data_IF_116172592481
#
_entry.id   IF_116172592481
#
_cell.length_a   1.000
_cell.length_b   1.000
_cell.length_c   1.000
_cell.angle_alpha   90.00
_cell.angle_beta   90.00
_cell.angle_gamma   90.00
#
_symmetry.space_group_name_H-M   'P 1'
#
loop_
_entity.id
_entity.type
_entity.pdbx_description
1 polymer ?
#
# COMPACT_ATOMS: atom_id res chain seq x y z
N UNK A 1 -13.64 -10.00 -2.61
CA UNK A 1 -14.75 -9.07 -1.68
C UNK A 1 -16.16 -8.62 -2.96
N UNK A 2 -15.80 -8.19 -3.90
CA UNK A 2 -16.43 -7.63 -4.84
C UNK A 2 -17.44 -8.50 -5.60
N UNK A 3 -17.00 -9.52 -6.23
CA UNK A 3 -17.78 -10.69 -6.45
C UNK A 3 -19.08 -11.22 -5.43
N UNK A 4 -18.96 -11.39 -4.79
CA UNK A 4 -19.19 -11.92 -3.23
C UNK A 4 -20.20 -10.81 -3.07
N UNK A 5 -20.22 -9.85 -2.69
CA UNK A 5 -20.90 -8.49 -2.35
C UNK A 5 -21.74 -8.29 -3.14
N UNK A 6 -21.23 -7.69 -4.40
CA UNK A 6 -22.59 -7.31 -5.55
C UNK A 6 -23.44 -8.36 -5.78
N UNK A 7 -23.00 -9.82 -5.79
CA UNK A 7 -23.80 -10.85 -5.93
C UNK A 7 -25.13 -11.06 -4.97
N UNK A 8 -24.70 -11.24 -3.70
CA UNK A 8 -24.80 -10.79 -2.78
C UNK A 8 -26.44 -9.41 -2.39
N UNK A 9 -26.02 -8.26 -3.16
CA UNK A 9 -26.89 -7.56 -3.41
C UNK A 9 -28.16 -7.53 -4.20
N UNK A 10 -27.58 -8.67 -5.29
CA UNK A 10 -28.18 -9.13 -5.96
C UNK A 10 -28.42 -7.91 -7.38
N UNK A 11 -27.36 -7.64 -7.73
CA UNK A 11 -26.82 -7.10 -8.60
C UNK A 11 -26.70 -7.65 -10.00
N UNK A 12 -27.22 -7.53 -10.89
CA UNK A 12 -27.17 -8.66 -12.37
C UNK A 12 -25.80 -8.37 -12.83
N UNK A 13 -25.29 -9.61 -13.18
CA UNK A 13 -23.66 -9.88 -13.78
C UNK A 13 -22.67 -9.27 -12.08
N UNK A 14 -23.11 -9.63 -11.24
CA UNK A 14 -22.08 -8.95 -9.61
C UNK A 14 -20.85 -9.66 -9.92
N UNK A 15 -21.07 -11.11 -9.56
CA UNK A 15 -19.93 -11.93 -9.64
C UNK A 15 -19.20 -11.88 -10.62
N UNK A 16 -19.29 -11.75 -11.94
CA UNK A 16 -18.62 -11.37 -13.02
C UNK A 16 -17.90 -10.31 -13.27
N UNK A 17 -18.39 -9.38 -12.86
CA UNK A 17 -17.64 -7.87 -12.27
C UNK A 17 -16.80 -7.86 -11.36
N UNK A 18 -17.25 -8.56 -10.05
CA UNK A 18 -16.16 -8.59 -9.37
C UNK A 18 -15.43 -9.75 -9.52
N UNK A 19 -15.05 -10.82 -10.36
CA UNK A 19 -13.94 -11.46 -10.78
C UNK A 19 -13.14 -10.93 -11.63
N UNK A 20 -14.20 -9.98 -12.47
CA UNK A 20 -12.76 -9.06 -13.57
C UNK A 20 -12.15 -8.50 -12.61
N UNK A 21 -12.75 -7.72 -11.70
CA UNK A 21 -12.23 -6.23 -10.95
C UNK A 21 -10.95 -7.57 -10.23
N UNK A 22 -11.20 -8.55 -9.74
CA UNK A 22 -10.12 -9.39 -9.37
C UNK A 22 -9.11 -9.61 -9.97
N UNK A 23 -9.27 -10.32 -11.38
CA UNK A 23 -8.11 -10.08 -12.20
C UNK A 23 -7.73 -8.90 -12.09
N UNK A 24 -8.23 -7.62 -12.92
CA UNK A 24 -8.03 -6.10 -12.77
C UNK A 24 -6.67 -6.12 -11.60
N UNK A 25 -7.12 -6.32 -10.13
CA UNK A 25 -6.26 -5.86 -9.22
C UNK A 25 -4.92 -6.11 -8.84
N UNK A 26 -4.49 -7.13 -10.22
CA UNK A 26 -2.90 -6.66 -10.62
C UNK A 26 -2.13 -5.34 -10.74
N UNK A 27 -2.87 -4.51 -11.06
CA UNK A 27 -2.32 -3.12 -10.92
C UNK A 27 -3.32 -2.26 -10.24
N UNK A 28 -2.42 -1.41 -9.10
CA UNK A 28 -3.03 -0.72 -8.47
C UNK A 28 -4.23 0.05 -9.09
N UNK A 29 -5.36 0.07 -7.64
CA UNK A 29 -6.57 0.81 -8.23
C UNK A 29 -7.22 0.61 -9.64
N UNK A 30 -7.01 0.23 -10.29
CA UNK A 30 -7.35 -0.61 -11.69
C UNK A 30 -8.90 -1.81 -11.30
N UNK A 31 -8.69 -2.46 -10.56
CA UNK A 31 -9.39 -3.65 -10.29
C UNK A 31 -10.72 -2.53 -9.35
N UNK A 32 -10.22 -1.90 -8.73
CA UNK A 32 -11.14 -1.13 -7.82
C UNK A 32 -11.87 -0.39 -8.27
N UNK A 33 -11.62 1.04 -8.85
CA UNK A 33 -11.74 1.66 -10.14
C UNK A 33 -12.80 0.91 -11.41
N UNK A 34 -12.69 0.12 -12.13
CA UNK A 34 -13.13 -0.76 -12.65
C UNK A 34 -14.72 -1.54 -12.13
N UNK A 35 -14.87 -2.55 -11.27
CA UNK A 35 -15.53 -2.93 -10.63
C UNK A 35 -16.40 -1.48 -9.99
N UNK A 36 -16.36 -0.43 -9.63
CA UNK A 36 -16.90 1.09 -9.03
C UNK A 36 -18.06 1.61 -10.30
N UNK A 37 -16.85 1.51 -11.55
CA UNK A 37 -17.82 2.20 -12.90
C UNK A 37 -18.40 1.17 -13.45
N UNK A 38 -18.76 -0.30 -13.21
CA UNK A 38 -19.62 -1.17 -14.44
C UNK A 38 -20.49 -1.83 -13.26
N UNK A 39 -19.73 -1.66 -11.94
CA UNK A 39 -21.34 -2.05 -11.17
C UNK A 39 -22.20 -0.71 -10.93
N UNK A 40 -21.82 0.67 -10.85
CA UNK A 40 -22.40 1.82 -10.37
C UNK A 40 -23.70 1.57 -12.40
N UNK A 41 -23.09 1.57 -13.28
CA UNK A 41 -23.91 1.84 -14.58
C UNK A 41 -24.74 1.09 -14.22
N UNK A 42 -24.73 -0.75 -14.23
CA UNK A 42 -25.18 -2.09 -14.07
C UNK A 42 -26.38 -1.26 -12.90
N UNK A 43 -26.11 -1.32 -11.71
CA UNK A 43 -26.76 -1.08 -10.60
C UNK A 43 -27.71 0.53 -11.29
N UNK A 44 -27.54 1.26 -11.84
CA UNK A 44 -28.52 2.43 -12.31
C UNK A 44 -29.24 1.96 -13.02
N UNK A 45 -28.97 1.61 -14.21
CA UNK A 45 -29.73 0.95 -15.22
C UNK A 45 -30.98 -0.59 -14.30
N UNK A 46 -30.40 -1.13 -13.63
CA UNK A 46 -31.62 -2.35 -13.26
C UNK A 46 -32.18 -1.82 -11.91
N UNK A 47 -31.84 -0.71 -11.62
CA UNK A 47 -32.59 -0.20 -10.62
C UNK A 47 -33.50 0.49 -11.16
N UNK A 48 -33.44 1.15 -11.70
CA UNK A 48 -33.97 3.06 -12.53
C UNK A 48 -35.95 2.36 -12.14
N UNK A 49 -36.45 3.49 -11.91
CA UNK A 49 -35.79 4.64 -11.37
C UNK A 49 -35.30 4.88 -9.49
N UNK A 50 -35.67 3.67 -9.27
CA UNK A 50 -34.99 3.60 -7.58
C UNK A 50 -33.54 3.64 -7.39
N UNK A 51 -33.02 5.11 -7.19
CA UNK A 51 -32.18 4.92 -6.38
C UNK A 51 -31.52 3.57 -5.44
N UNK A 52 -32.19 2.65 -4.90
CA UNK A 52 -31.84 2.02 -3.76
C UNK A 52 -30.53 0.90 -4.29
N UNK A 53 -30.81 0.37 -5.52
CA UNK A 53 -30.01 -0.32 -5.85
C UNK A 53 -28.29 -0.05 -6.26
N UNK A 54 -28.11 1.50 -6.89
CA UNK A 54 -27.17 2.58 -6.86
C UNK A 54 -26.43 2.35 -5.48
N UNK A 55 -27.07 2.76 -4.71
CA UNK A 55 -26.80 3.28 -2.87
C UNK A 55 -26.21 1.61 -2.38
N UNK A 56 -26.83 0.69 -2.67
CA UNK A 56 -26.19 -0.52 -1.98
C UNK A 56 -25.28 -0.80 -3.30
N UNK A 57 -25.01 -0.92 -4.49
CA UNK A 57 -23.70 -1.18 -5.12
C UNK A 57 -22.42 -0.64 -4.44
N UNK A 58 -22.75 0.73 -4.46
CA UNK A 58 -21.88 1.69 -4.22
C UNK A 58 -20.99 1.50 -2.58
N UNK A 59 -22.02 1.59 -1.85
CA UNK A 59 -22.24 0.87 -0.47
C UNK A 59 -20.85 -0.38 -0.39
N UNK A 60 -20.97 -1.31 -1.04
CA UNK A 60 -20.22 -2.76 -1.37
C UNK A 60 -18.81 -2.33 -1.84
N UNK A 61 -18.56 -1.47 -2.69
CA UNK A 61 -17.36 -1.07 -3.34
C UNK A 61 -16.55 -0.05 -2.74
N UNK A 62 -16.71 1.08 -1.82
CA UNK A 62 -16.85 1.51 -1.03
C UNK A 62 -16.29 1.14 0.10
N UNK A 63 -16.69 0.06 0.60
CA UNK A 63 -16.21 -1.00 2.29
C UNK A 63 -15.36 -1.74 1.88
N UNK A 64 -15.87 -2.20 0.87
CA UNK A 64 -13.71 -2.90 0.10
C UNK A 64 -12.70 -1.81 -0.22
N UNK A 65 -13.15 -0.54 -0.38
CA UNK A 65 -11.86 0.40 -0.82
C UNK A 65 -11.36 1.00 0.71
N UNK A 66 -12.59 0.82 2.25
CA UNK A 66 -12.48 1.11 3.12
C UNK A 66 -11.46 0.08 3.86
N UNK A 67 -11.73 -1.59 3.65
CA UNK A 67 -11.46 -2.62 4.04
C UNK A 67 -9.45 -2.56 3.30
N UNK A 68 -9.55 -2.32 2.37
CA UNK A 68 -7.91 -2.12 1.24
C UNK A 68 -7.59 -1.62 1.68
N UNK A 69 -7.62 -0.13 2.32
CA UNK A 69 -6.85 0.73 2.42
C UNK A 69 -6.55 1.17 3.57
N UNK A 70 -7.32 0.78 4.42
CA UNK A 70 -7.04 1.11 6.20
C UNK A 70 -6.75 -0.53 7.15
N UNK A 71 -6.96 -1.28 6.14
CA UNK A 71 -6.97 -2.83 6.53
C UNK A 71 -5.42 -3.62 5.80
N UNK A 72 -5.99 -3.67 4.64
CA UNK A 72 -5.32 -4.54 3.82
C UNK A 72 -3.96 -4.41 3.50
N UNK A 73 -4.05 -2.82 2.94
CA UNK A 73 -2.86 -2.33 2.80
C UNK A 73 -1.91 -1.52 3.99
N UNK A 74 -1.48 -1.40 5.37
CA UNK A 74 -1.60 -1.53 6.06
C UNK A 74 -0.46 -2.98 6.53
N UNK A 75 -1.37 -3.67 6.39
CA UNK A 75 -0.98 -5.47 6.90
C UNK A 75 0.07 -5.99 5.86
N UNK A 76 -0.28 -5.20 4.47
CA UNK A 76 0.55 -5.87 3.13
C UNK A 76 1.98 -4.90 3.79
N UNK A 77 1.80 -3.48 3.72
CA UNK A 77 3.11 -3.16 3.42
C UNK A 77 3.82 -2.78 5.04
N UNK A 78 3.31 -3.68 5.57
CA UNK A 78 3.72 -3.56 7.12
C UNK A 78 4.83 -2.39 8.07
N UNK A 79 4.38 -1.48 8.53
CA UNK A 79 4.97 -0.88 9.14
C UNK A 79 6.21 0.38 8.70
N UNK A 80 5.21 1.40 8.21
CA UNK A 80 6.05 2.40 7.82
C UNK A 80 7.57 2.90 7.47
N UNK A 81 8.41 2.30 6.40
CA UNK A 81 9.43 2.59 5.92
C UNK A 81 10.60 2.70 7.13
N UNK A 82 9.93 3.53 8.27
CA UNK A 82 11.26 3.94 9.47
C UNK A 82 11.40 5.15 9.17
N UNK A 83 11.35 5.84 8.28
CA UNK A 83 12.22 6.88 7.68
C UNK A 83 11.57 7.97 8.72
N UNK A 84 12.42 8.77 9.20
CA UNK A 84 11.63 10.10 9.99
C UNK A 84 11.10 11.13 9.17
N UNK A 85 10.27 11.98 9.07
CA UNK A 85 9.81 12.86 7.72
C UNK A 85 10.53 13.71 7.30
N UNK A 86 11.55 14.05 8.50
CA UNK A 86 12.68 15.39 7.56
C UNK A 86 14.10 14.35 6.97
N UNK A 87 13.89 12.91 6.92
CA UNK A 87 14.95 12.48 6.20
C UNK A 87 14.15 12.59 4.65
N UNK A 88 13.06 12.15 5.00
CA UNK A 88 12.16 12.04 3.35
C UNK A 88 12.46 14.19 2.69
N UNK A 89 12.31 15.20 3.58
CA UNK A 89 12.52 15.93 3.02
C UNK A 89 13.95 16.21 2.65
N UNK A 90 14.55 16.11 2.84
CA UNK A 90 16.52 16.07 3.11
C UNK A 90 16.56 14.95 1.81
N UNK A 91 15.87 14.05 1.38
CA UNK A 91 16.27 13.40 -0.02
C UNK A 91 15.71 14.01 -0.76
N UNK A 92 14.35 14.48 -0.96
CA UNK A 92 13.64 15.09 -1.97
C UNK A 92 14.52 17.00 -2.36
N UNK A 93 14.85 17.24 -1.17
CA UNK A 93 15.38 18.78 -1.46
C UNK A 93 17.07 18.28 -2.33
N UNK A 94 17.66 17.16 -2.13
CA UNK A 94 19.01 16.86 -2.24
C UNK A 94 19.10 16.25 -3.90
N UNK A 95 17.88 15.38 -3.78
CA UNK A 95 17.81 14.84 -5.42
C UNK A 95 16.92 15.68 -6.17
N UNK A 96 15.99 16.69 -5.90
CA UNK A 96 15.54 17.44 -6.49
C UNK A 96 16.55 18.48 -7.34
N UNK A 97 17.42 18.87 -6.43
CA UNK A 97 18.80 19.88 -6.62
C UNK A 97 20.10 19.51 -7.76
N UNK A 98 19.90 17.81 -7.98
CA UNK A 98 20.52 17.07 -8.05
C UNK A 98 20.40 16.38 -9.35
N UNK A 99 18.98 16.40 -9.88
CA UNK A 99 18.66 15.30 -10.58
C UNK A 99 17.16 16.67 -11.19
N UNK A 100 16.60 17.67 -10.95
CA UNK A 100 15.63 18.14 -11.09
C UNK A 100 14.52 17.35 -10.63
N UNK A 101 13.65 17.07 -11.39
CA UNK A 101 12.01 17.03 -11.45
C UNK A 101 11.39 15.36 -11.53
N UNK A 102 12.42 14.77 -12.49
CA UNK A 102 13.25 13.57 -12.32
C UNK A 102 13.44 12.98 -10.72
N UNK A 103 14.68 13.80 -10.13
CA UNK A 103 14.84 13.54 -8.90
C UNK A 103 13.81 13.43 -7.69
N UNK A 104 13.00 14.21 -8.20
CA UNK A 104 11.60 14.10 -6.64
C UNK A 104 10.67 12.96 -7.21
N UNK A 105 10.65 12.34 -8.58
CA UNK A 105 9.69 11.54 -8.94
C UNK A 105 10.85 9.89 -7.77
N UNK A 106 11.89 9.64 -7.82
CA UNK A 106 12.72 9.08 -7.30
C UNK A 106 13.22 9.13 -6.16
N UNK A 107 13.05 10.09 -5.61
CA UNK A 107 13.57 10.68 -4.04
C UNK A 107 13.12 9.07 -3.30
N UNK A 108 11.68 9.35 -2.96
CA UNK A 108 11.19 8.51 -1.73
C UNK A 108 11.74 7.14 -1.79
N UNK A 109 11.76 5.84 -3.05
CA UNK A 109 12.48 4.77 -2.98
C UNK A 109 13.75 4.73 -2.95
N UNK A 110 14.46 6.06 -3.22
CA UNK A 110 15.66 5.95 -2.96
C UNK A 110 15.92 6.21 -1.60
N UNK A 111 15.14 7.12 -1.01
CA UNK A 111 15.74 7.15 0.82
C UNK A 111 15.21 6.62 1.56
N UNK A 112 14.42 5.36 0.72
CA UNK A 112 13.48 4.47 1.40
C UNK A 112 15.15 3.11 1.57
N UNK A 113 15.69 2.62 0.69
CA UNK A 113 16.32 1.96 0.11
C UNK A 113 17.64 2.39 1.22
N UNK A 114 18.24 3.59 1.11
CA UNK A 114 19.65 4.15 1.66
C UNK A 114 18.79 4.21 3.58
N UNK A 115 17.54 4.40 4.24
CA UNK A 115 17.39 4.54 4.98
C UNK A 115 17.47 2.58 5.77
N UNK A 116 16.95 1.95 5.08
CA UNK A 116 17.19 0.02 5.38
C UNK A 116 18.48 -0.23 5.42
N UNK A 117 19.49 0.34 4.14
CA UNK A 117 20.72 -0.02 4.57
C UNK A 117 21.35 0.56 5.63
N UNK A 118 21.24 1.56 5.49
CA UNK A 118 21.66 2.37 6.79
C UNK A 118 21.84 1.78 8.03
N UNK A 119 20.96 1.41 8.44
CA UNK A 119 20.23 1.01 10.23
C UNK A 119 20.46 -0.61 9.72
N UNK A 120 20.51 -1.21 8.92
CA UNK A 120 21.21 -2.77 8.66
C UNK A 120 22.87 -2.42 8.87
N UNK A 121 23.50 -1.55 8.38
CA UNK A 121 24.61 -1.46 9.08
C UNK A 121 25.14 -1.08 10.37
N UNK A 122 24.18 -0.37 10.51
CA UNK A 122 24.48 0.60 11.94
C UNK A 122 24.13 -0.44 12.86
N UNK A 123 23.12 -1.63 12.51
CA UNK A 123 23.24 -2.82 13.68
C UNK A 123 23.97 -3.83 13.27
N UNK A 124 24.19 -3.98 12.54
CA UNK A 124 25.08 -4.68 12.23
C UNK A 124 26.81 -4.50 12.63
N UNK A 125 27.64 -2.66 13.00
CA UNK A 125 28.53 -2.61 12.73
C UNK A 125 28.50 -2.67 14.45
N UNK A 126 27.11 -2.31 15.50
CA UNK A 126 27.06 -2.36 16.74
C UNK A 126 27.41 -3.92 17.26
N UNK A 127 27.20 -4.84 16.38
CA UNK A 127 27.16 -6.49 16.89
C UNK A 127 29.23 -7.01 16.57
N UNK A 128 29.41 -6.30 15.92
CA UNK A 128 30.89 -6.47 15.69
C UNK A 128 31.72 -6.41 16.35
N UNK A 129 33.13 -7.11 16.28
CA UNK A 129 34.05 -7.53 17.21
C UNK A 129 34.91 -6.13 17.35
N UNK A 130 35.13 -5.06 16.24
CA UNK A 130 35.26 -4.14 16.65
C UNK A 130 34.97 -3.04 17.32
N UNK A 131 33.38 -3.31 17.95
CA UNK A 131 32.68 -2.51 18.58
C UNK A 131 32.45 -2.97 19.64
N UNK A 132 32.42 -4.36 19.81
CA UNK A 132 32.05 -4.62 21.33
C UNK A 132 33.36 -4.60 22.18
N UNK A 133 34.71 -4.45 21.48
CA UNK A 133 36.17 -4.52 22.48
C UNK A 133 36.39 -6.15 22.50
N UNK A 134 37.42 -6.61 22.50
CA UNK A 134 38.01 -7.76 23.31
C UNK A 134 37.73 -7.73 25.18
N UNK A 135 36.87 -6.73 25.58
CA UNK A 135 37.34 -6.38 26.70
C UNK A 135 35.97 -7.66 27.54
N UNK A 136 35.42 -8.74 26.76
CA UNK A 136 34.10 -9.72 27.11
C UNK A 136 35.45 -10.74 27.14
N UNK A 137 36.85 -11.06 26.61
CA UNK A 137 38.16 -11.89 27.12
C UNK A 137 38.37 -11.34 27.93
N UNK A 138 38.86 -10.62 28.29
CA UNK A 138 39.51 -10.19 29.86
C UNK A 138 38.85 -10.44 31.40
N UNK A 139 37.09 -10.51 31.30
CA UNK A 139 36.58 -10.28 32.08
C UNK A 139 36.38 -12.60 32.86
N UNK A 140 36.58 -13.12 31.83
CA UNK A 140 36.28 -14.74 32.20
C UNK A 140 37.51 -15.40 31.93
N UNK A 141 38.58 -14.83 32.57
CA UNK A 141 39.84 -15.84 32.96
C UNK A 141 39.86 -15.43 34.43
N UNK A 142 39.86 -17.08 34.83
CA UNK A 142 39.33 -17.25 36.21
C UNK A 142 40.97 -16.76 36.75
#
# INVERSE_FOLDING_TARGET
WYGLGLTLIGLNYGFLIGISAGFLSFIPYVGSLSALVVSAIVALVQGWPDWTMLAMALGVVASGQFLEGNVLSPKLVGESVGLHPVWLMFALLASGSLFGFTGLIVAVPVAAALGVLLRFFFARYRLSPFYLGEDAEAENQP
#
